data_IF_577233348981
#
_entry.id   IF_577233348981
#
_cell.length_a   1.000
_cell.length_b   1.000
_cell.length_c   1.000
_cell.angle_alpha   90.00
_cell.angle_beta   90.00
_cell.angle_gamma   90.00
#
_symmetry.space_group_name_H-M   'P 1'
#
loop_
_entity.id
_entity.type
_entity.pdbx_description
1 polymer ?
#
# COMPACT_ATOMS: atom_id res chain seq x y z
N UNK A 1 -4.32 5.98 -16.71
CA UNK A 1 -3.51 5.64 -15.88
C UNK A 1 -2.68 6.28 -14.86
N UNK A 2 -2.55 6.26 -13.76
CA UNK A 2 -2.45 7.25 -12.70
C UNK A 2 -1.32 6.42 -11.89
N UNK A 3 -0.42 6.72 -10.72
CA UNK A 3 0.14 6.08 -10.29
C UNK A 3 -0.57 6.66 -8.71
N UNK A 4 -0.34 5.70 -7.67
CA UNK A 4 -0.83 5.72 -6.05
C UNK A 4 0.36 5.41 -5.49
N UNK A 5 0.83 6.62 -4.70
CA UNK A 5 2.42 6.53 -4.51
C UNK A 5 2.29 6.34 -2.43
N UNK A 6 2.74 5.42 -2.36
CA UNK A 6 2.39 4.74 -0.13
C UNK A 6 3.53 5.32 -0.23
N UNK A 7 3.84 6.53 1.12
CA UNK A 7 4.71 6.25 1.73
C UNK A 7 4.55 5.49 3.02
N UNK A 8 5.85 4.67 4.03
CA UNK A 8 4.86 3.85 5.07
C UNK A 8 5.66 3.60 6.11
N UNK A 9 5.74 3.14 7.22
CA UNK A 9 6.53 3.28 8.19
C UNK A 9 5.93 2.76 9.67
N UNK A 10 5.97 1.15 10.18
CA UNK A 10 4.96 0.50 10.70
C UNK A 10 3.81 0.38 10.53
N UNK A 11 3.10 0.24 9.57
CA UNK A 11 1.79 0.55 9.15
C UNK A 11 1.61 -0.57 8.27
N UNK A 12 2.23 -1.95 8.17
CA UNK A 12 1.47 -3.47 7.77
C UNK A 12 0.20 -3.19 7.60
N UNK A 13 -0.74 -2.92 9.03
CA UNK A 13 -2.07 -3.36 9.04
C UNK A 13 -3.06 -2.39 8.16
N UNK A 14 -2.55 -1.22 8.14
CA UNK A 14 -2.98 0.08 7.03
C UNK A 14 -2.67 -0.05 5.75
N UNK A 15 -1.59 -0.80 5.36
CA UNK A 15 -1.33 -1.19 3.65
C UNK A 15 -1.99 -1.86 3.23
N UNK A 16 -2.05 -3.22 4.50
CA UNK A 16 -3.41 -4.42 4.31
C UNK A 16 -4.48 -3.80 3.95
N UNK A 17 -5.22 -2.76 4.50
CA UNK A 17 -6.64 -2.74 4.35
C UNK A 17 -6.56 -1.30 3.38
N UNK A 18 -5.77 -1.02 3.05
CA UNK A 18 -5.73 0.07 1.67
C UNK A 18 -5.43 -0.93 0.75
N UNK A 19 -4.99 -2.05 0.42
CA UNK A 19 -4.68 -2.90 -0.81
C UNK A 19 -5.83 -3.68 -0.67
N UNK A 20 -6.91 -4.17 0.25
CA UNK A 20 -8.13 -4.52 0.15
C UNK A 20 -9.19 -3.27 -0.58
N UNK A 21 -9.04 -2.35 0.04
CA UNK A 21 -10.27 -0.95 -0.82
C UNK A 21 -9.72 -0.82 -2.33
N UNK A 22 -8.26 -1.20 -2.55
CA UNK A 22 -7.42 -0.63 -3.96
C UNK A 22 -8.61 -1.98 -4.64
N UNK A 23 -8.56 -3.36 -4.54
CA UNK A 23 -9.12 -4.00 -4.99
C UNK A 23 -10.75 -4.06 -5.50
N UNK A 24 -11.20 -3.19 -5.07
CA UNK A 24 -12.72 -2.69 -4.47
C UNK A 24 -13.27 -1.39 -5.47
N UNK A 25 -12.05 -0.83 -6.12
CA UNK A 25 -12.52 0.04 -6.88
C UNK A 25 -12.69 -0.34 -8.52
N UNK A 26 -14.02 0.48 -9.13
CA UNK A 26 -14.24 0.66 -10.59
C UNK A 26 -13.75 0.74 -11.63
N UNK A 27 -12.68 1.02 -11.41
CA UNK A 27 -11.84 1.73 -12.30
C UNK A 27 -10.19 1.17 -11.98
N UNK A 28 -9.54 0.12 -13.01
CA UNK A 28 -7.85 -0.11 -12.61
C UNK A 28 -6.88 -0.08 -13.07
N UNK A 29 -7.04 1.57 -14.14
CA UNK A 29 -5.94 1.93 -14.92
C UNK A 29 -4.79 2.46 -13.92
N UNK A 30 -4.31 1.84 -13.12
CA UNK A 30 -3.15 2.20 -11.74
C UNK A 30 -2.47 1.27 -11.54
N UNK A 31 -1.25 1.61 -11.35
CA UNK A 31 -0.50 1.41 -10.48
C UNK A 31 -0.07 1.48 -8.54
N UNK A 32 0.14 0.85 -8.31
CA UNK A 32 0.42 0.84 -6.94
C UNK A 32 1.65 1.16 -6.45
N UNK A 33 2.77 1.76 -6.00
CA UNK A 33 4.09 1.71 -5.22
C UNK A 33 4.26 2.02 -3.50
N UNK A 34 4.41 0.94 -2.99
CA UNK A 34 4.59 1.20 -1.76
C UNK A 34 6.04 1.33 -1.16
N UNK A 35 6.72 2.71 -1.03
CA UNK A 35 7.87 3.31 0.01
C UNK A 35 7.75 2.68 1.06
N UNK A 36 8.18 2.15 1.62
CA UNK A 36 8.45 1.70 2.77
C UNK A 36 9.53 2.54 3.66
N UNK A 37 9.62 3.29 4.68
CA UNK A 37 11.00 3.77 5.04
C UNK A 37 12.04 3.36 6.44
N UNK A 38 12.22 2.31 6.39
CA UNK A 38 12.83 1.24 7.01
C UNK A 38 12.34 0.35 8.23
N UNK A 39 11.16 0.31 7.76
CA UNK A 39 9.99 -0.34 9.08
C UNK A 39 10.68 -1.43 9.70
N UNK A 40 10.27 -1.72 11.25
CA UNK A 40 10.83 -2.89 11.57
C UNK A 40 9.65 -4.07 11.26
N UNK A 41 10.75 -4.97 10.84
CA UNK A 41 9.58 -6.19 10.62
C UNK A 41 9.94 -6.74 12.02
N UNK A 42 8.65 -6.53 12.98
CA UNK A 42 8.55 -7.29 14.09
C UNK A 42 7.39 -8.86 13.51
N UNK A 43 8.29 -9.82 13.07
CA UNK A 43 7.62 -11.11 12.82
C UNK A 43 8.92 -11.79 11.83
N UNK A 44 9.90 -12.25 12.36
CA UNK A 44 10.32 -13.92 12.53
C UNK A 44 10.32 -13.62 13.98
#
# INVERSE_FOLDING_TARGET
MFSIIVPSYNRNQEINALLESLKQQTAYNFEVIIVDDCSKNTGQ
#
